data_IF_382718089239
#
_entry.id   IF_382718089239
#
_cell.length_a   1.000
_cell.length_b   1.000
_cell.length_c   1.000
_cell.angle_alpha   90.00
_cell.angle_beta   90.00
_cell.angle_gamma   90.00
#
_symmetry.space_group_name_H-M   'P 1'
#
loop_
_entity.id
_entity.type
_entity.pdbx_description
1 polymer ?
#
# COMPACT_ATOMS: atom_id res chain seq x y z
N UNK A 1 4.99 -17.49 14.69
CA UNK A 1 6.69 -17.91 15.11
C UNK A 1 6.87 -16.25 15.27
N UNK A 2 7.96 -15.84 16.32
CA UNK A 2 8.91 -14.41 16.17
C UNK A 2 9.50 -13.82 15.43
N UNK A 3 9.32 -13.33 14.79
CA UNK A 3 10.01 -12.96 13.24
C UNK A 3 10.64 -11.56 13.53
N UNK A 4 11.89 -11.37 13.14
CA UNK A 4 13.01 -10.19 13.41
C UNK A 4 13.39 -9.73 11.99
N UNK A 5 13.71 -8.47 12.05
CA UNK A 5 14.20 -7.66 10.83
C UNK A 5 15.34 -6.39 11.57
N UNK A 6 15.79 -5.96 10.51
CA UNK A 6 17.06 -4.89 10.72
C UNK A 6 16.40 -4.09 10.64
N UNK A 7 16.32 -2.93 11.06
CA UNK A 7 14.89 -1.46 10.40
C UNK A 7 16.12 -0.40 10.66
N UNK A 8 16.35 0.62 9.51
CA UNK A 8 16.85 1.83 9.47
C UNK A 8 16.10 2.70 9.93
N UNK A 9 16.55 3.71 11.00
CA UNK A 9 15.99 4.72 11.94
C UNK A 9 16.48 6.09 11.28
N UNK A 10 16.09 6.94 10.83
CA UNK A 10 16.51 8.38 10.06
C UNK A 10 15.46 9.26 10.36
N UNK A 11 15.51 10.49 9.63
CA UNK A 11 15.09 11.42 9.91
C UNK A 11 14.91 12.04 7.84
N UNK A 12 13.67 11.84 7.82
CA UNK A 12 13.13 12.60 6.68
C UNK A 12 13.82 13.75 5.98
N UNK A 13 13.48 14.24 4.76
CA UNK A 13 13.77 15.36 4.58
C UNK A 13 13.09 16.58 5.39
N UNK A 14 11.70 16.37 5.43
CA UNK A 14 10.68 16.75 6.44
C UNK A 14 11.11 17.17 7.94
N UNK A 15 12.20 16.35 8.29
CA UNK A 15 12.27 16.46 9.60
C UNK A 15 11.72 15.52 10.76
N UNK A 16 10.92 14.49 10.09
CA UNK A 16 10.38 13.87 10.98
C UNK A 16 10.76 12.21 10.84
N UNK A 17 10.76 11.52 12.23
CA UNK A 17 11.51 10.22 12.18
C UNK A 17 10.83 9.67 10.87
N UNK A 18 11.85 8.73 10.13
CA UNK A 18 11.69 7.66 9.07
C UNK A 18 12.30 6.50 9.38
N UNK A 19 11.36 5.23 9.61
CA UNK A 19 11.40 3.83 9.92
C UNK A 19 11.58 3.41 8.64
N UNK A 20 12.85 2.63 7.75
CA UNK A 20 12.54 1.14 7.13
C UNK A 20 13.46 -0.14 7.34
N UNK A 21 12.24 -1.07 6.88
CA UNK A 21 12.81 -2.54 7.22
C UNK A 21 14.42 -2.48 6.02
N UNK A 22 15.55 -2.57 6.30
CA UNK A 22 16.31 -3.17 5.16
C UNK A 22 17.14 -4.58 4.96
N UNK A 23 16.34 -5.19 5.88
CA UNK A 23 16.57 -6.95 5.48
C UNK A 23 15.45 -7.79 4.92
N UNK A 24 15.98 -9.21 5.00
CA UNK A 24 14.62 -9.64 4.63
C UNK A 24 14.12 -10.34 6.07
N UNK A 25 13.17 -11.11 6.49
CA UNK A 25 12.74 -11.35 7.71
C UNK A 25 13.38 -12.96 7.85
N UNK A 26 13.59 -12.99 9.45
CA UNK A 26 14.45 -14.00 10.17
C UNK A 26 13.78 -14.19 11.16
N UNK A 27 13.85 -15.86 10.87
CA UNK A 27 13.08 -16.86 12.41
C UNK A 27 13.93 -16.13 13.88
N UNK A 28 14.68 -15.39 13.83
CA UNK A 28 15.66 -15.15 15.13
C UNK A 28 16.46 -14.12 14.97
N UNK A 29 16.62 -13.73 16.40
CA UNK A 29 17.17 -12.19 16.48
C UNK A 29 18.86 -12.52 15.94
N UNK A 30 19.61 -13.54 16.34
CA UNK A 30 20.86 -13.73 16.20
C UNK A 30 20.82 -14.10 14.55
N UNK A 31 19.99 -14.43 13.87
CA UNK A 31 19.89 -14.20 12.43
C UNK A 31 19.85 -13.04 11.55
N UNK A 32 18.93 -12.32 12.49
CA UNK A 32 19.12 -10.79 12.04
C UNK A 32 20.51 -9.96 11.88
N UNK A 33 20.88 -10.20 13.23
CA UNK A 33 22.19 -9.74 13.72
C UNK A 33 23.52 -10.20 12.97
N UNK A 34 23.84 -11.54 12.45
CA UNK A 34 24.32 -12.75 11.63
C UNK A 34 24.53 -11.56 10.41
N UNK A 35 23.15 -11.35 9.91
CA UNK A 35 22.91 -10.68 8.27
C UNK A 35 23.19 -9.03 8.29
N UNK A 36 22.96 -8.84 9.43
CA UNK A 36 23.49 -6.99 10.12
C UNK A 36 25.15 -7.18 9.30
N UNK A 37 25.85 -7.96 10.79
CA UNK A 37 27.17 -8.09 10.75
C UNK A 37 27.62 -8.46 9.11
N UNK A 38 27.37 -9.24 8.89
CA UNK A 38 27.75 -9.41 7.35
C UNK A 38 27.64 -8.68 6.15
N UNK A 39 26.87 -7.38 6.26
CA UNK A 39 26.59 -6.51 5.68
C UNK A 39 27.43 -5.45 5.94
N UNK A 40 28.44 -5.54 7.08
CA UNK A 40 29.27 -4.32 7.31
C UNK A 40 27.99 -3.44 8.26
N UNK A 41 26.63 -3.47 8.95
CA UNK A 41 26.07 -2.51 9.54
C UNK A 41 26.52 -2.63 10.76
N UNK A 42 26.62 -1.36 11.67
CA UNK A 42 26.87 -1.72 12.92
C UNK A 42 25.87 -1.58 14.03
N UNK A 43 25.41 -1.93 14.75
CA UNK A 43 24.42 -1.73 15.78
C UNK A 43 24.51 -0.14 16.33
N UNK A 44 23.46 0.68 15.91
CA UNK A 44 23.12 2.20 16.05
C UNK A 44 22.22 2.81 16.81
N UNK A 45 21.82 3.79 17.23
CA UNK A 45 20.27 4.20 17.24
C UNK A 45 19.86 4.20 16.38
N UNK A 46 20.77 4.40 14.75
CA UNK A 46 20.25 4.25 13.32
C UNK A 46 19.86 3.18 12.50
N UNK A 47 20.70 2.18 12.68
CA UNK A 47 20.48 0.34 12.94
C UNK A 47 20.49 -0.49 13.90
N UNK A 48 19.27 -0.98 13.69
CA UNK A 48 18.85 -1.90 14.95
C UNK A 48 18.19 -3.40 14.47
N UNK A 49 18.50 -4.21 15.58
CA UNK A 49 17.41 -5.55 15.09
C UNK A 49 16.30 -5.50 15.83
N UNK A 50 14.91 -5.98 15.33
CA UNK A 50 13.68 -5.31 16.03
C UNK A 50 12.83 -6.97 15.63
N UNK A 51 11.79 -6.38 16.46
CA UNK A 51 10.64 -8.09 16.18
C UNK A 51 9.89 -7.06 15.45
N UNK A 52 9.63 -8.32 14.15
CA UNK A 52 8.69 -7.30 13.11
C UNK A 52 7.66 -6.48 13.68
N UNK A 53 6.85 -7.26 14.79
CA UNK A 53 5.71 -7.06 14.80
C UNK A 53 5.39 -5.60 15.94
N UNK A 54 6.83 -5.10 16.01
CA UNK A 54 7.22 -4.07 16.72
C UNK A 54 7.73 -2.78 15.65
N UNK A 55 7.39 -3.29 14.47
CA UNK A 55 7.56 -2.11 13.68
C UNK A 55 5.97 -1.92 12.97
N UNK A 56 5.66 -0.56 13.06
CA UNK A 56 4.12 -0.40 12.78
C UNK A 56 3.99 -0.13 11.29
N UNK A 57 2.99 -0.75 10.62
CA UNK A 57 2.89 -0.64 9.14
C UNK A 57 3.61 -1.73 7.83
N UNK A 58 4.52 -2.49 9.01
CA UNK A 58 5.74 -2.95 7.94
C UNK A 58 4.41 -4.34 7.07
N UNK A 59 3.94 -5.38 8.11
CA UNK A 59 2.96 -6.41 7.73
C UNK A 59 2.34 -6.01 6.09
N UNK A 60 1.46 -4.66 6.57
CA UNK A 60 0.70 -3.25 5.63
C UNK A 60 1.65 -3.13 4.24
N UNK A 61 2.99 -2.70 4.38
CA UNK A 61 3.57 -2.19 3.53
C UNK A 61 4.15 -3.60 2.33
N UNK A 62 4.58 -4.31 3.03
CA UNK A 62 5.09 -5.89 2.50
C UNK A 62 3.57 -6.83 1.88
N UNK A 63 2.18 -6.93 2.47
CA UNK A 63 1.43 -7.22 1.57
C UNK A 63 0.91 -6.44 0.70
N UNK A 64 1.03 -4.91 0.53
CA UNK A 64 1.06 -4.32 -0.52
C UNK A 64 2.23 -4.31 -1.86
N UNK A 65 3.05 -4.40 -1.12
CA UNK A 65 4.42 -4.51 -2.24
C UNK A 65 4.41 -6.31 -3.08
N UNK A 66 3.94 -6.97 -2.24
CA UNK A 66 4.09 -8.54 -2.67
C UNK A 66 2.72 -8.87 -3.13
N UNK A 67 1.38 -8.46 -3.00
CA UNK A 67 0.02 -9.13 -3.08
C UNK A 67 -0.58 -8.08 -4.00
N UNK A 68 -0.58 -6.94 -3.57
CA UNK A 68 -1.05 -6.15 -4.20
C UNK A 68 -0.86 -5.31 -5.65
N UNK A 69 1.00 -4.46 -5.06
CA UNK A 69 1.31 -3.78 -6.46
C UNK A 69 1.74 -4.43 -7.98
N UNK A 70 1.92 -5.90 -7.60
CA UNK A 70 1.80 -6.85 -8.76
C UNK A 70 0.49 -7.06 -9.57
N UNK A 71 -0.44 -7.03 -8.71
CA UNK A 71 -2.17 -7.12 -9.38
C UNK A 71 -2.35 -5.58 -9.91
N UNK A 72 -1.83 -4.70 -9.21
CA UNK A 72 -2.11 -3.63 -10.35
C UNK A 72 -1.59 -3.26 -11.17
N UNK A 73 -0.41 -3.82 -11.16
CA UNK A 73 0.49 -3.59 -12.68
C UNK A 73 -0.49 -4.43 -13.84
N UNK A 74 -1.00 -5.38 -13.13
CA UNK A 74 -1.86 -6.71 -13.94
C UNK A 74 -2.60 -5.89 -14.75
N UNK A 75 -3.61 -5.29 -13.84
CA UNK A 75 -4.99 -4.54 -14.40
C UNK A 75 -4.70 -3.62 -15.34
N UNK A 76 -3.31 -2.45 -14.85
CA UNK A 76 -2.73 -1.31 -15.81
C UNK A 76 -2.36 -1.50 -17.41
N UNK A 77 -1.89 -3.39 -17.48
CA UNK A 77 -1.38 -3.70 -18.83
C UNK A 77 -2.66 -4.17 -19.10
N UNK A 78 -3.74 -4.24 -18.45
CA UNK A 78 -4.96 -4.85 -19.55
C UNK A 78 -5.91 -3.49 -19.61
N UNK A 79 -5.42 -2.49 -19.90
CA UNK A 79 -6.17 -0.96 -19.81
C UNK A 79 -6.87 -0.23 -18.96
N UNK A 80 -6.64 -0.52 -17.75
CA UNK A 80 -6.98 0.22 -16.29
C UNK A 80 -6.31 1.21 -15.80
N UNK A 81 -6.71 2.67 -16.26
CA UNK A 81 -5.42 3.20 -16.22
C UNK A 81 -5.15 3.76 -14.60
N UNK A 82 -6.39 3.91 -14.06
CA UNK A 82 -6.83 4.22 -12.55
C UNK A 82 -6.13 3.56 -11.34
N UNK A 83 -5.35 2.08 -12.04
CA UNK A 83 -4.78 1.06 -11.37
C UNK A 83 -3.48 1.49 -10.65
N UNK A 84 -2.99 2.88 -12.26
CA UNK A 84 -1.43 3.55 -11.70
C UNK A 84 -1.63 4.40 -10.86
N UNK A 85 -2.80 5.03 -10.63
CA UNK A 85 -3.46 6.00 -9.61
C UNK A 85 -3.50 5.49 -7.95
N UNK A 86 -4.09 4.21 -8.12
CA UNK A 86 -4.41 3.63 -6.70
C UNK A 86 -2.84 2.80 -6.08
N UNK A 87 -2.00 2.44 -7.35
CA UNK A 87 -0.86 2.09 -7.11
C UNK A 87 0.24 3.17 -6.53
N UNK A 88 0.29 4.27 -7.27
CA UNK A 88 0.92 5.29 -6.45
C UNK A 88 0.31 5.83 -5.53
N UNK A 89 -0.81 5.65 -4.99
CA UNK A 89 -1.32 6.18 -4.04
C UNK A 89 -0.70 5.39 -2.23
N UNK A 90 -1.25 3.68 -2.87
CA UNK A 90 -0.83 3.20 -2.05
C UNK A 90 1.20 2.80 -1.75
N UNK A 91 1.57 3.26 -2.42
CA UNK A 91 2.94 3.43 -2.22
C UNK A 91 3.53 5.00 -1.47
N UNK A 92 2.35 5.95 -1.70
CA UNK A 92 2.48 7.11 -0.75
C UNK A 92 1.63 7.21 0.89
N UNK A 93 1.00 6.33 0.54
CA UNK A 93 0.22 6.12 2.08
C UNK A 93 1.10 5.43 3.05
N UNK A 94 1.59 4.43 2.74
CA UNK A 94 2.40 3.29 3.20
C UNK A 94 3.99 3.65 3.09
N UNK A 95 4.71 4.37 2.64
CA UNK A 95 5.62 4.79 2.79
C UNK A 95 6.87 4.43 1.74
N UNK A 96 6.08 3.48 0.93
CA UNK A 96 6.70 2.25 -0.14
C UNK A 96 7.23 2.71 -1.18
N UNK A 97 8.97 2.58 -1.41
CA UNK A 97 9.25 3.03 -2.46
C UNK A 97 8.49 2.33 -3.73
N UNK A 98 8.61 3.47 -5.04
CA UNK A 98 7.60 3.56 -6.07
C UNK A 98 8.42 2.33 -6.74
N UNK A 99 7.52 1.22 -7.04
CA UNK A 99 8.10 0.17 -8.78
C UNK A 99 8.33 0.46 -9.80
N UNK A 100 8.98 0.43 -9.99
CA UNK A 100 10.07 0.38 -11.70
C UNK A 100 8.80 0.90 -12.78
N UNK A 101 7.99 -0.02 -12.48
CA UNK A 101 6.89 0.08 -13.77
C UNK A 101 6.18 1.22 -13.57
N UNK A 102 5.17 1.70 -12.30
CA UNK A 102 4.87 2.76 -11.84
C UNK A 102 5.83 4.36 -12.13
N UNK A 103 7.46 4.19 -11.50
CA UNK A 103 8.51 5.02 -12.00
C UNK A 103 8.66 5.38 -13.32
N UNK A 104 8.27 3.97 -14.46
CA UNK A 104 8.55 4.28 -15.60
C UNK A 104 7.34 5.06 -16.80
N UNK A 105 6.11 4.41 -15.83
CA UNK A 105 5.19 5.01 -16.61
C UNK A 105 4.69 6.62 -16.40
N UNK A 106 5.48 7.23 -15.14
CA UNK A 106 4.76 8.19 -14.58
C UNK A 106 5.77 9.06 -15.02
N UNK A 107 7.37 9.07 -15.30
CA UNK A 107 8.38 9.45 -16.23
C UNK A 107 7.98 9.55 -17.92
N UNK A 108 7.43 8.60 -18.30
CA UNK A 108 6.56 8.69 -19.79
C UNK A 108 5.48 10.03 -19.69
N UNK A 109 4.96 9.99 -18.93
CA UNK A 109 3.50 10.54 -18.97
C UNK A 109 3.93 11.92 -18.25
N UNK A 110 4.96 12.16 -18.17
CA UNK A 110 5.61 14.03 -17.54
C UNK A 110 6.45 14.30 -18.87
N UNK A 111 7.07 13.27 -19.75
CA UNK A 111 8.01 13.71 -20.87
C UNK A 111 6.32 13.93 -22.09
N UNK A 112 5.51 13.10 -22.18
CA UNK A 112 4.14 13.70 -23.15
C UNK A 112 4.16 14.58 -22.93
N UNK A 113 3.80 15.16 -21.56
CA UNK A 113 3.28 16.40 -21.10
C UNK A 113 4.21 17.56 -21.71
N UNK A 114 5.49 17.36 -21.06
CA UNK A 114 6.46 18.41 -21.44
C UNK A 114 7.32 18.76 -22.62
N UNK A 115 6.51 17.61 -23.81
CA UNK A 115 6.78 17.60 -25.38
C UNK A 115 5.49 18.09 -25.90
N UNK A 116 4.94 18.73 -25.41
CA UNK A 116 3.34 18.79 -26.03
C UNK A 116 2.46 18.12 -26.36
N UNK A 117 3.38 16.51 -26.36
CA UNK A 117 2.20 15.52 -27.23
C UNK A 117 0.58 15.59 -27.12
N UNK A 118 0.36 15.30 -25.18
CA UNK A 118 -0.35 15.82 -24.72
C UNK A 118 -0.78 16.84 -24.51
N UNK A 119 -2.42 17.53 -23.99
CA UNK A 119 -2.55 18.65 -23.57
C UNK A 119 -3.25 18.19 -21.77
N UNK A 120 -3.58 17.42 -21.58
CA UNK A 120 -3.76 17.30 -20.25
C UNK A 120 -3.29 16.22 -19.34
N UNK A 121 -3.05 16.40 -18.14
CA UNK A 121 -2.89 15.03 -17.33
C UNK A 121 -3.60 13.69 -17.51
N UNK A 122 -5.00 14.05 -17.68
CA UNK A 122 -5.56 12.60 -17.66
C UNK A 122 -5.28 12.42 -19.38
N UNK A 123 -5.10 12.52 -20.21
CA UNK A 123 -4.71 12.33 -21.73
C UNK A 123 -2.90 11.83 -21.40
N UNK A 124 -2.28 12.08 -20.71
CA UNK A 124 -0.74 12.14 -19.72
C UNK A 124 -1.27 10.20 -19.50
N UNK A 125 -2.04 10.47 -18.36
CA UNK A 125 -2.16 9.03 -17.86
C UNK A 125 -2.93 8.40 -18.61
N UNK A 126 -3.79 8.43 -19.58
CA UNK A 126 -4.89 7.28 -20.29
C UNK A 126 -5.93 7.36 -20.01
N UNK A 127 -6.75 8.68 -18.80
CA UNK A 127 -7.72 8.65 -17.94
C UNK A 127 -8.37 9.27 -19.25
N UNK A 128 -9.13 8.03 -20.18
CA UNK A 128 -10.30 8.55 -21.17
C UNK A 128 -11.58 8.71 -20.54
N UNK A 129 -12.55 9.51 -19.91
CA UNK A 129 -13.51 9.27 -19.19
C UNK A 129 -13.76 11.17 -18.65
N UNK A 130 -15.22 10.66 -18.69
CA UNK A 130 -15.93 11.74 -17.28
C UNK A 130 -15.94 11.27 -16.48
N UNK A 131 -14.87 11.89 -15.31
CA UNK A 131 -15.13 11.43 -13.76
C UNK A 131 -16.37 11.90 -13.45
N UNK A 132 -17.14 10.78 -13.13
CA UNK A 132 -18.77 10.86 -13.47
C UNK A 132 -19.35 11.99 -13.10
N UNK A 133 -19.99 12.69 -13.69
CA UNK A 133 -20.36 14.18 -13.22
C UNK A 133 -21.56 14.09 -11.97
N UNK A 134 -21.53 14.46 -10.93
CA UNK A 134 -22.44 13.94 -9.98
C UNK A 134 -21.98 12.90 -9.12
N UNK A 135 -21.02 12.73 -8.84
CA UNK A 135 -19.95 11.54 -8.17
C UNK A 135 -19.92 13.00 -6.48
N UNK A 136 -20.57 13.14 -5.34
CA UNK A 136 -20.12 13.89 -4.17
C UNK A 136 -18.39 13.57 -4.32
N UNK A 137 -17.59 14.48 -4.41
CA UNK A 137 -16.08 14.04 -4.51
C UNK A 137 -15.74 13.90 -2.84
N UNK A 138 -16.26 14.29 -2.36
CA UNK A 138 -15.60 13.84 -0.69
C UNK A 138 -15.92 12.46 -0.66
N UNK A 139 -17.11 11.69 -0.81
CA UNK A 139 -17.38 10.15 -0.67
C UNK A 139 -16.61 9.68 -1.58
N UNK A 140 -16.26 9.82 -2.96
CA UNK A 140 -14.98 9.59 -3.84
C UNK A 140 -13.86 9.30 -3.47
N UNK A 141 -13.44 10.54 -2.72
CA UNK A 141 -12.31 10.71 -1.52
C UNK A 141 -11.87 10.12 -0.89
N UNK A 142 -12.73 9.67 -0.33
CA UNK A 142 -12.76 8.70 0.96
C UNK A 142 -12.84 7.67 0.82
N UNK A 143 -13.71 6.99 -0.46
CA UNK A 143 -13.18 5.66 -0.97
C UNK A 143 -12.07 5.27 -1.37
N UNK A 144 -11.58 6.36 -2.46
CA UNK A 144 -10.28 5.99 -3.11
C UNK A 144 -9.10 5.96 -1.95
N UNK A 145 -9.26 7.24 -0.76
CA UNK A 145 -8.16 6.72 0.19
C UNK A 145 -8.17 6.00 1.17
N UNK A 146 -9.64 5.16 1.34
CA UNK A 146 -9.98 4.11 2.33
C UNK A 146 -9.79 2.95 2.26
N UNK A 147 -10.78 2.32 0.74
CA UNK A 147 -11.05 1.16 0.28
C UNK A 147 -9.76 0.53 0.24
N UNK A 148 -8.40 0.71 0.14
CA UNK A 148 -7.28 -0.25 0.14
C UNK A 148 -6.74 -0.62 1.21
N UNK A 149 -6.79 0.78 2.26
CA UNK A 149 -6.40 0.39 4.06
C UNK A 149 -7.93 -0.86 4.98
N UNK A 150 -8.95 -0.03 4.45
CA UNK A 150 -9.98 -1.11 4.57
C UNK A 150 -9.90 -2.94 4.50
N UNK A 151 -9.38 -2.95 3.50
CA UNK A 151 -9.05 -4.28 3.01
C UNK A 151 -7.78 -4.72 3.16
N UNK A 152 -6.80 -3.98 3.42
CA UNK A 152 -5.27 -4.78 4.59
C UNK A 152 -5.77 -4.65 5.74
N UNK A 153 -6.32 -3.80 6.64
CA UNK A 153 -6.39 -3.64 8.47
C UNK A 153 -7.52 -4.98 8.38
N UNK A 154 -8.60 -5.26 7.58
CA UNK A 154 -9.72 -6.02 8.45
C UNK A 154 -8.99 -7.85 8.04
N UNK A 155 -8.40 -7.51 7.05
CA UNK A 155 -7.77 -8.99 6.49
C UNK A 155 -6.42 -9.17 7.74
N UNK A 156 -6.14 -8.40 8.24
CA UNK A 156 -4.27 -8.65 9.09
C UNK A 156 -5.33 -9.08 10.66
N UNK A 157 -6.59 -8.36 11.11
CA UNK A 157 -7.06 -8.70 11.71
C UNK A 157 -7.47 -10.11 12.11
N UNK A 158 -8.13 -10.44 10.82
CA UNK A 158 -8.87 -11.67 10.51
C UNK A 158 -7.43 -13.02 10.43
N UNK A 159 -6.33 -12.44 9.67
CA UNK A 159 -5.58 -13.32 10.29
C UNK A 159 -4.93 -13.40 11.79
N UNK A 160 -5.08 -12.76 12.44
CA UNK A 160 -4.58 -12.68 13.93
C UNK A 160 -6.07 -13.49 14.81
N UNK A 161 -6.60 -14.09 13.94
CA UNK A 161 -8.11 -15.00 14.70
C UNK A 161 -8.99 -14.18 14.83
N UNK A 162 -8.99 -12.85 14.80
CA UNK A 162 -10.16 -12.17 14.93
C UNK A 162 -11.74 -12.79 14.34
N UNK A 163 -12.76 -12.73 14.86
CA UNK A 163 -14.37 -13.23 14.35
C UNK A 163 -14.23 -11.60 13.05
N UNK A 164 -15.02 -11.83 12.17
CA UNK A 164 -15.06 -10.90 11.25
C UNK A 164 -15.95 -9.47 11.79
N UNK A 165 -16.82 -9.10 12.30
CA UNK A 165 -17.21 -7.88 12.70
C UNK A 165 -16.75 -7.37 13.92
N UNK A 166 -15.65 -8.22 14.34
CA UNK A 166 -14.73 -7.18 15.77
C UNK A 166 -13.49 -7.24 14.80
N UNK A 167 -13.09 -7.66 13.84
CA UNK A 167 -12.02 -7.46 12.80
C UNK A 167 -12.19 -5.87 12.28
N UNK A 168 -14.09 -5.85 11.57
CA UNK A 168 -14.07 -4.58 10.84
C UNK A 168 -14.31 -2.97 11.96
N UNK A 169 -14.58 -3.55 13.25
CA UNK A 169 -14.77 -2.33 14.62
C UNK A 169 -13.20 -2.17 14.64
N UNK A 170 -12.51 -2.67 14.99
CA UNK A 170 -10.79 -2.89 15.24
C UNK A 170 -10.15 -2.12 14.30
N UNK A 171 -10.53 -2.09 12.72
CA UNK A 171 -10.33 -1.51 11.39
C UNK A 171 -11.27 -0.29 11.70
N UNK A 172 -12.05 0.21 11.98
CA UNK A 172 -12.63 1.16 11.86
C UNK A 172 -11.90 2.21 12.63
N UNK A 173 -11.40 1.53 14.06
CA UNK A 173 -10.83 2.70 15.04
C UNK A 173 -9.26 3.12 14.86
N UNK A 174 -8.68 1.98 14.19
CA UNK A 174 -7.37 2.45 13.41
C UNK A 174 -6.95 3.31 12.30
N UNK A 175 -8.36 2.71 11.27
CA UNK A 175 -8.42 3.92 10.72
C UNK A 175 -8.50 5.25 11.18
N UNK A 176 -9.77 5.68 11.88
CA UNK A 176 -9.27 6.98 12.31
C UNK A 176 -7.82 7.62 12.81
N UNK A 177 -7.00 6.68 12.88
CA UNK A 177 -5.81 7.45 13.27
C UNK A 177 -5.15 7.98 12.02
N UNK A 178 -5.69 7.49 10.94
CA UNK A 178 -5.63 8.15 9.58
C UNK A 178 -5.89 9.09 9.04
N UNK A 179 -7.45 10.07 9.92
CA UNK A 179 -7.95 10.78 8.70
C UNK A 179 -9.21 10.05 8.67
N UNK A 180 -9.37 9.00 8.58
CA UNK A 180 -10.92 8.39 8.15
C UNK A 180 -12.05 9.09 9.37
N UNK A 181 -13.42 9.19 9.24
CA UNK A 181 -14.52 9.14 9.62
C UNK A 181 -15.18 8.57 9.83
N UNK A 182 -15.41 7.45 9.14
CA UNK A 182 -16.42 6.28 9.13
C UNK A 182 -16.58 5.68 10.36
N UNK A 183 -17.54 4.93 10.74
CA UNK A 183 -17.50 3.84 11.42
C UNK A 183 -17.69 2.59 10.65
N UNK A 184 -17.51 1.67 11.43
CA UNK A 184 -17.54 -0.17 11.22
C UNK A 184 -18.23 -0.48 10.02
N UNK A 185 -19.37 0.27 10.10
CA UNK A 185 -20.31 0.16 8.61
C UNK A 185 -19.90 0.64 7.28
N UNK A 186 -18.96 1.57 7.67
CA UNK A 186 -18.23 2.47 6.27
C UNK A 186 -17.32 1.75 5.91
N UNK A 187 -16.71 1.22 6.93
CA UNK A 187 -15.38 0.10 6.99
C UNK A 187 -15.60 -1.33 6.35
N UNK A 188 -17.15 -1.66 6.60
CA UNK A 188 -17.62 -3.02 5.98
C UNK A 188 -17.95 -2.61 4.61
N UNK A 189 -18.70 -1.55 4.31
CA UNK A 189 -18.75 -1.05 3.02
C UNK A 189 -17.66 -1.21 1.75
N UNK A 190 -16.12 -0.48 2.70
CA UNK A 190 -15.57 -0.33 1.65
C UNK A 190 -14.57 -1.96 1.70
N UNK A 191 -14.60 -3.14 2.73
CA UNK A 191 -13.76 -3.69 2.65
C UNK A 191 -14.97 -4.67 1.39
N UNK A 192 -16.38 -4.49 1.41
CA UNK A 192 -16.95 -5.30 0.49
C UNK A 192 -16.61 -5.00 -0.86
N UNK A 193 -16.87 -3.44 -1.09
CA UNK A 193 -16.39 -3.02 -2.27
C UNK A 193 -15.10 -3.50 -2.99
N UNK A 194 -13.56 -3.76 -2.08
CA UNK A 194 -12.72 -4.07 -2.01
C UNK A 194 -12.15 -5.35 -2.85
N UNK A 195 -13.16 -5.96 -1.55
CA UNK A 195 -13.29 -8.39 -1.84
C UNK A 195 -13.88 -8.23 -3.54
N UNK A 196 -15.24 -6.95 -3.60
CA UNK A 196 -15.59 -7.23 -4.88
C UNK A 196 -14.80 -6.98 -6.62
N UNK A 197 -14.50 -5.89 -5.68
CA UNK A 197 -13.01 -5.73 -7.14
C UNK A 197 -12.13 -6.87 -7.44
N UNK A 198 -11.17 -7.44 -6.02
CA UNK A 198 -10.36 -8.57 -5.78
C UNK A 198 -11.03 -9.25 -6.31
N UNK A 199 -11.94 -9.80 -6.44
CA UNK A 199 -12.96 -11.08 -6.39
C UNK A 199 -13.27 -11.23 -7.70
N UNK A 200 -13.24 -10.22 -8.87
CA UNK A 200 -13.72 -10.31 -10.01
C UNK A 200 -12.24 -10.64 -10.90
N UNK A 201 -11.28 -9.98 -10.39
CA UNK A 201 -9.41 -10.16 -11.08
C UNK A 201 -9.74 -11.59 -11.07
N UNK A 202 -9.61 -12.30 -10.38
CA UNK A 202 -9.08 -13.76 -10.37
C UNK A 202 -9.85 -14.44 -11.01
N UNK A 203 -11.62 -14.18 -10.90
CA UNK A 203 -12.45 -14.63 -11.85
C UNK A 203 -11.66 -14.81 -13.05
N UNK A 204 -10.90 -13.34 -13.77
CA UNK A 204 -10.51 -13.04 -15.24
C UNK A 204 -9.30 -14.93 -15.80
N UNK A 205 -8.49 -14.83 -14.75
CA UNK A 205 -6.94 -15.59 -14.72
C UNK A 205 -7.75 -16.71 -15.08
N UNK A 206 -9.06 -17.13 -14.30
CA UNK A 206 -9.73 -18.70 -14.37
C UNK A 206 -10.40 -18.84 -15.61
N UNK A 207 -10.46 -18.70 -17.05
CA UNK A 207 -11.06 -18.59 -17.90
C UNK A 207 -9.79 -19.33 -18.88
N UNK A 208 -9.89 -20.55 -19.11
CA UNK A 208 -8.95 -20.96 -20.05
C UNK A 208 -8.76 -20.09 -21.40
#
# INVERSE_FOLDING_TARGET
MTEYVVLLRTTGPDGEPWERVISPVFQSEAAADAWRSANGLTTSQTVLTTCLQDVPGEEERRYIVRDLLPRKQMEWEAGEPLALIEALNWCVVTKTPLPDWCASIVSQAAHRLFDFEVRTLDEAFGISGKIHKGVKMEGARQRLNFRGLAWVTVNRFKAEGMKHDEALERAADEMKATGFRGGSSVVKQLYTEAKAAYSQINAVDSKP
#
